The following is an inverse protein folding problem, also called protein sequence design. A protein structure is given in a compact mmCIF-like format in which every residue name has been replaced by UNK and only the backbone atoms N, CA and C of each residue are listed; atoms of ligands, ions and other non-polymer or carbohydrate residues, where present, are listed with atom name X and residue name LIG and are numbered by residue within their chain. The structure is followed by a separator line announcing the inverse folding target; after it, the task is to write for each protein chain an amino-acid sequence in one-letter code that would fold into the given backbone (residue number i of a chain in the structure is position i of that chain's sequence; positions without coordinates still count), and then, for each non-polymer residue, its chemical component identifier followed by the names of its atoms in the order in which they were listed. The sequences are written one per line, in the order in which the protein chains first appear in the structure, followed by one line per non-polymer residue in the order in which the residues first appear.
data_IF_188991855703
#
_entry.id   IF_188991855703
#
_cell.length_a   1.000
_cell.length_b   1.000
_cell.length_c   1.000
_cell.angle_alpha   90.00
_cell.angle_beta   90.00
_cell.angle_gamma   90.00
#
_symmetry.space_group_name_H-M   'P 1'
#
loop_
_entity.id
_entity.type
_entity.pdbx_description
1 polymer ?
#
# COMPACT_ATOMS: atom_id res chain seq x y z
N UNK A 1 21.13 -4.99 7.33
CA UNK A 1 21.26 -5.20 8.87
C UNK A 1 19.85 -4.74 9.14
N UNK A 2 19.23 -6.12 10.21
CA UNK A 2 17.71 -6.18 10.36
C UNK A 2 17.12 -4.49 10.87
N UNK A 3 17.95 -3.74 11.63
CA UNK A 3 17.75 -2.80 12.69
C UNK A 3 19.40 -2.22 12.71
N UNK A 4 19.25 -0.16 12.73
CA UNK A 4 19.81 0.78 12.95
C UNK A 4 19.53 1.57 13.27
N UNK A 5 20.18 1.99 14.36
CA UNK A 5 19.54 3.79 14.81
C UNK A 5 19.71 5.10 13.89
N UNK A 6 18.50 5.36 13.87
CA UNK A 6 18.18 6.60 13.34
C UNK A 6 18.30 7.33 14.08
N UNK A 7 18.95 8.72 14.05
CA UNK A 7 19.31 9.71 15.07
C UNK A 7 18.38 10.79 14.70
N UNK A 8 17.06 10.92 15.05
CA UNK A 8 16.04 11.75 14.64
C UNK A 8 16.50 13.16 14.46
N UNK A 9 17.25 13.63 15.36
CA UNK A 9 17.83 14.64 15.81
C UNK A 9 18.73 15.38 14.80
N UNK A 10 19.71 14.18 13.69
CA UNK A 10 20.83 14.43 12.99
C UNK A 10 20.00 14.30 11.61
N UNK A 11 19.06 13.36 11.56
CA UNK A 11 18.64 13.64 10.59
C UNK A 11 17.68 14.83 10.24
N UNK A 12 17.00 15.09 11.17
CA UNK A 12 16.27 16.86 10.80
C UNK A 12 17.69 17.67 10.29
N UNK A 13 18.33 17.55 11.38
CA UNK A 13 19.58 19.29 10.73
C UNK A 13 20.19 18.76 9.15
N UNK A 14 20.00 17.52 8.78
CA UNK A 14 20.44 17.09 7.36
C UNK A 14 19.36 17.57 6.92
N UNK A 15 18.25 17.16 7.04
CA UNK A 15 17.09 17.44 5.83
C UNK A 15 16.69 18.81 6.15
N UNK A 16 17.02 19.56 7.34
CA UNK A 16 16.20 21.10 7.30
C UNK A 16 16.09 21.69 5.88
N UNK A 17 16.31 22.28 4.94
CA UNK A 17 17.28 22.58 3.97
C UNK A 17 16.27 21.55 2.23
N UNK A 18 15.66 20.54 3.12
CA UNK A 18 15.61 20.07 1.80
C UNK A 18 14.06 19.96 1.29
N UNK A 19 13.29 19.82 0.36
CA UNK A 19 12.17 19.84 0.13
C UNK A 19 11.57 18.29 0.19
N UNK A 20 10.35 18.32 0.45
CA UNK A 20 9.64 16.88 0.30
C UNK A 20 10.33 16.13 -0.28
N UNK A 21 10.34 16.17 -1.27
CA UNK A 21 11.08 15.45 -2.87
C UNK A 21 12.39 14.76 -2.26
N UNK A 22 13.10 15.80 -1.94
CA UNK A 22 14.62 15.83 -1.55
C UNK A 22 14.98 14.92 -0.40
N UNK A 23 14.10 15.21 0.82
CA UNK A 23 13.76 14.35 2.04
C UNK A 23 13.55 13.03 1.74
N UNK A 24 12.57 12.85 1.31
CA UNK A 24 12.05 11.38 0.73
C UNK A 24 13.13 10.52 -0.77
N UNK A 25 13.69 11.22 -1.03
CA UNK A 25 14.85 10.40 -1.86
C UNK A 25 16.09 10.11 -0.99
N UNK A 26 16.54 10.95 -0.41
CA UNK A 26 17.87 10.99 0.85
C UNK A 26 17.41 9.74 1.66
N UNK A 27 16.14 9.59 2.37
CA UNK A 27 15.63 8.64 3.50
C UNK A 27 15.81 7.22 2.82
N UNK A 28 15.31 7.35 1.06
CA UNK A 28 15.42 5.93 0.87
C UNK A 28 16.39 5.32 0.36
N UNK A 29 17.26 6.13 -0.33
CA UNK A 29 19.01 6.04 -0.30
C UNK A 29 19.62 5.23 0.99
N UNK A 30 18.90 6.15 1.92
CA UNK A 30 20.00 5.69 3.28
C UNK A 30 19.10 4.44 3.57
N UNK A 31 18.09 3.90 3.66
CA UNK A 31 17.34 2.95 4.20
C UNK A 31 17.82 1.70 3.09
N UNK A 32 18.33 2.07 1.89
CA UNK A 32 18.79 1.13 0.91
C UNK A 32 20.01 0.38 1.30
N UNK A 33 21.18 1.69 1.64
CA UNK A 33 22.12 1.28 2.40
C UNK A 33 22.55 0.27 3.49
N UNK A 34 21.79 0.65 4.31
CA UNK A 34 21.80 0.13 5.70
C UNK A 34 21.73 -1.67 5.67
N UNK A 35 19.98 -1.29 4.60
CA UNK A 35 19.48 -2.93 4.06
C UNK A 35 20.66 -3.82 3.52
N UNK A 36 20.97 -3.40 2.55
CA UNK A 36 21.86 -4.09 1.90
C UNK A 36 23.30 -4.05 2.38
N UNK A 37 23.88 -3.12 3.17
CA UNK A 37 25.41 -3.15 3.70
C UNK A 37 26.20 -2.72 2.48
N UNK A 38 25.45 -1.91 1.77
CA UNK A 38 26.56 -1.63 0.06
C UNK A 38 26.19 -0.54 -0.47
N UNK A 39 27.27 -0.39 -0.90
CA UNK A 39 27.03 1.27 -1.73
C UNK A 39 26.36 1.61 -2.99
N UNK A 40 26.14 2.83 -2.60
CA UNK A 40 24.67 2.98 -3.69
C UNK A 40 25.05 2.25 -5.16
N UNK A 41 24.03 1.87 -6.05
CA UNK A 41 24.45 1.56 -7.32
C UNK A 41 24.89 2.74 -8.58
N UNK A 42 26.43 2.28 -8.98
CA UNK A 42 26.83 3.75 -10.17
C UNK A 42 25.38 4.06 -10.81
N UNK A 43 24.90 2.93 -11.58
CA UNK A 43 23.34 3.24 -12.31
C UNK A 43 22.43 3.94 -11.99
N UNK A 44 22.27 4.95 -12.43
CA UNK A 44 20.86 5.92 -12.30
C UNK A 44 19.54 5.39 -11.91
N UNK A 45 19.69 4.65 -12.81
CA UNK A 45 18.04 3.97 -13.11
C UNK A 45 17.82 2.90 -12.06
N UNK A 46 18.96 2.70 -11.21
CA UNK A 46 18.66 1.59 -10.00
C UNK A 46 18.36 2.63 -8.79
N UNK A 47 19.14 3.73 -8.91
CA UNK A 47 18.89 4.24 -7.90
C UNK A 47 17.56 5.06 -8.09
N UNK A 48 16.73 5.06 -9.01
CA UNK A 48 15.44 5.55 -9.37
C UNK A 48 14.51 4.48 -8.88
N UNK A 49 14.90 3.20 -9.27
CA UNK A 49 14.03 2.60 -8.56
C UNK A 49 13.67 2.29 -7.28
N UNK A 50 14.97 2.38 -6.32
CA UNK A 50 15.03 2.50 -5.13
C UNK A 50 14.49 3.79 -4.70
N UNK A 51 14.50 4.83 -5.20
CA UNK A 51 13.85 5.89 -4.37
C UNK A 51 12.12 6.35 -4.65
N UNK A 52 12.12 5.14 -5.77
CA UNK A 52 10.62 5.34 -6.60
C UNK A 52 10.07 6.64 -7.55
N UNK A 53 11.27 6.94 -8.46
CA UNK A 53 11.50 8.08 -9.09
C UNK A 53 10.63 7.75 -10.49
N UNK A 54 9.54 8.35 -10.58
CA UNK A 54 8.65 7.96 -11.77
C UNK A 54 8.87 9.13 -12.75
N UNK A 55 8.97 10.25 -11.79
CA UNK A 55 8.66 11.71 -12.60
C UNK A 55 10.23 12.28 -13.21
N UNK A 56 10.25 12.50 -13.99
CA UNK A 56 11.72 13.29 -14.27
C UNK A 56 12.08 14.53 -13.30
N UNK A 57 11.07 14.95 -12.77
CA UNK A 57 11.41 15.92 -11.41
C UNK A 57 12.04 15.08 -10.80
N UNK A 58 11.57 13.84 -10.06
CA UNK A 58 11.95 13.23 -8.77
C UNK A 58 13.74 12.74 -9.41
N UNK A 59 13.47 12.02 -10.81
CA UNK A 59 14.62 11.40 -10.50
C UNK A 59 15.78 12.64 -10.91
N UNK A 60 15.83 13.87 -10.94
CA UNK A 60 16.78 15.06 -11.12
C UNK A 60 17.02 15.09 -9.41
N UNK A 61 15.80 15.14 -8.83
CA UNK A 61 15.89 15.26 -7.32
C UNK A 61 17.17 14.06 -7.02
N UNK A 62 16.54 13.08 -7.20
CA UNK A 62 17.35 11.71 -6.45
C UNK A 62 18.88 11.87 -7.16
N UNK A 63 19.31 12.65 -8.64
CA UNK A 63 20.62 12.43 -8.75
C UNK A 63 21.38 13.54 -8.00
N UNK A 64 20.54 14.94 -7.55
CA UNK A 64 21.26 15.45 -6.81
C UNK A 64 21.42 14.90 -5.40
N UNK A 65 20.70 15.10 -4.81
CA UNK A 65 20.73 13.73 -3.79
C UNK A 65 21.59 13.12 -3.58
N UNK A 66 22.02 12.36 -4.56
CA UNK A 66 22.63 10.99 -4.54
C UNK A 66 24.43 11.87 -5.08
N UNK A 67 24.63 13.17 -5.68
CA UNK A 67 25.83 13.66 -5.86
C UNK A 67 26.39 14.79 -4.70
N UNK A 68 25.10 14.86 -3.71
CA UNK A 68 25.11 16.20 -2.55
C UNK A 68 25.47 15.32 -1.52
N UNK A 69 24.69 14.33 -0.82
CA UNK A 69 24.77 12.93 0.07
C UNK A 69 25.91 12.13 0.32
N UNK A 70 26.03 11.77 -0.89
CA UNK A 70 26.85 10.33 -0.94
C UNK A 70 28.28 10.51 -1.89
N UNK A 71 28.96 10.11 -1.09
CA UNK A 71 30.60 9.94 -1.86
C UNK A 71 30.64 9.63 -3.45
N UNK A 72 31.62 9.77 -4.05
CA UNK A 72 31.42 9.68 -5.20
C UNK A 72 31.83 7.65 -5.48
N UNK A 73 32.13 6.86 -4.06
CA UNK A 73 32.17 5.74 -3.96
C UNK A 73 30.67 5.12 -3.60
N UNK A 74 29.98 5.91 -3.62
CA UNK A 74 28.49 5.77 -3.52
C UNK A 74 27.97 5.63 -1.98
N UNK A 75 28.63 5.81 -0.84
CA UNK A 75 28.95 5.55 0.35
C UNK A 75 28.39 6.84 0.99
N UNK A 76 27.40 7.28 2.07
CA UNK A 76 27.08 8.03 2.88
C UNK A 76 28.07 7.86 4.13
N UNK A 77 29.28 8.53 4.61
CA UNK A 77 30.10 8.42 5.16
C UNK A 77 29.71 7.97 6.80
N UNK A 78 28.96 8.02 7.18
CA UNK A 78 28.38 7.72 9.07
C UNK A 78 28.09 6.36 8.60
N UNK A 79 26.89 6.46 7.39
CA UNK A 79 26.47 5.10 7.57
C UNK A 79 27.51 3.90 7.11
N UNK A 80 28.43 4.19 6.48
CA UNK A 80 29.68 2.98 6.18
C UNK A 80 30.52 3.27 7.57
N UNK A 81 30.43 3.88 8.76
CA UNK A 81 31.32 4.03 9.99
C UNK A 81 30.39 2.80 10.65
N UNK A 82 28.77 2.81 10.72
CA UNK A 82 28.11 2.32 11.65
C UNK A 82 28.21 1.09 11.08
N UNK A 83 27.96 0.21 9.75
CA UNK A 83 27.76 -0.34 9.10
C UNK A 83 29.00 -1.65 9.21
N UNK A 84 30.58 -0.85 9.24
CA UNK A 84 31.45 -1.57 9.49
C UNK A 84 31.48 -1.92 11.56
N UNK A 85 31.14 -1.15 12.27
CA UNK A 85 31.06 -1.15 13.49
C UNK A 85 30.50 -2.32 13.81
N UNK A 86 29.21 -2.91 13.33
CA UNK A 86 27.84 -3.22 13.81
C UNK A 86 28.59 -4.73 13.33
N UNK A 87 29.08 -5.31 12.09
CA UNK A 87 29.64 -5.97 10.87
C UNK A 87 30.14 -7.26 12.11
N UNK A 88 30.68 -6.74 12.97
CA UNK A 88 31.40 -8.43 13.73
C UNK A 88 30.74 -8.75 14.99
N UNK A 89 29.45 -7.75 15.68
CA UNK A 89 28.98 -8.08 16.00
C UNK A 89 27.33 -9.25 15.28
N UNK A 90 26.95 -8.31 14.16
CA UNK A 90 25.83 -9.43 13.53
C UNK A 90 26.89 -10.62 13.12
N UNK A 91 27.84 -10.64 12.63
CA UNK A 91 28.35 -11.94 11.92
C UNK A 91 28.84 -13.20 13.57
N UNK A 92 28.73 -12.28 14.74
CA UNK A 92 28.87 -13.41 15.72
C UNK A 92 27.94 -14.05 16.04
N UNK A 93 26.36 -13.05 16.05
CA UNK A 93 25.36 -13.44 16.11
C UNK A 93 24.75 -14.39 14.94
N UNK A 94 25.07 -14.16 13.54
CA UNK A 94 24.79 -15.45 12.92
C UNK A 94 25.32 -16.83 13.05
N UNK A 95 26.75 -16.71 13.23
CA UNK A 95 26.91 -17.96 13.84
C UNK A 95 26.68 -18.60 14.83
N UNK A 96 26.24 -17.94 16.36
CA UNK A 96 25.47 -18.26 17.26
C UNK A 96 24.03 -18.98 17.13
N UNK A 97 23.34 -17.93 16.18
CA UNK A 97 21.90 -18.88 15.34
C UNK A 97 22.21 -20.25 14.80
N UNK A 98 23.37 -20.42 13.92
CA UNK A 98 23.94 -21.09 13.07
C UNK A 98 24.16 -22.33 14.32
N UNK A 99 24.73 -22.39 15.00
CA UNK A 99 25.08 -23.28 16.03
C UNK A 99 23.86 -23.60 16.74
N UNK A 100 22.65 -22.89 17.49
CA UNK A 100 21.26 -23.19 17.83
C UNK A 100 20.91 -23.97 16.89
N UNK A 101 20.68 -23.79 15.64
CA UNK A 101 19.93 -24.47 14.36
C UNK A 101 20.53 -25.65 14.39
N UNK A 102 21.96 -26.25 14.67
CA UNK A 102 22.52 -27.36 14.14
C UNK A 102 22.66 -27.91 15.98
N UNK A 103 22.54 -27.38 16.75
CA UNK A 103 22.34 -28.14 17.67
C UNK A 103 21.00 -28.72 18.46
N UNK A 104 20.22 -28.03 17.65
CA UNK A 104 18.46 -28.27 18.19
C UNK A 104 18.53 -29.72 17.82
N UNK A 105 18.00 -30.56 18.88
CA UNK A 105 17.38 -32.23 18.22
C UNK A 105 15.78 -31.97 17.39
N UNK A 106 15.77 -32.16 16.34
CA UNK A 106 14.40 -32.41 15.54
C UNK A 106 13.48 -32.68 16.23
N UNK A 107 13.04 -31.73 17.02
CA UNK A 107 11.65 -31.97 17.83
C UNK A 107 10.71 -31.72 16.44
N UNK A 108 10.05 -32.95 16.10
CA UNK A 108 8.94 -32.56 15.49
C UNK A 108 7.86 -32.33 16.33
N UNK A 109 7.31 -30.82 16.63
CA UNK A 109 6.23 -30.79 17.20
C UNK A 109 5.21 -31.26 16.36
N UNK A 110 4.41 -31.85 16.93
CA UNK A 110 2.87 -32.08 16.30
C UNK A 110 2.62 -31.12 15.99
N UNK A 111 1.85 -30.20 14.90
CA UNK A 111 1.03 -29.57 14.55
C UNK A 111 -0.27 -30.10 15.23
N UNK A 112 -0.90 -29.41 16.22
CA UNK A 112 -1.68 -30.00 16.98
C UNK A 112 -3.31 -29.69 15.74
N UNK A 113 -3.75 -31.05 15.67
CA UNK A 113 -4.78 -31.11 14.36
C UNK A 113 -5.57 -29.60 14.16
N UNK A 114 -5.87 -28.87 14.73
CA UNK A 114 -7.09 -27.80 14.91
C UNK A 114 -6.44 -26.37 14.45
N UNK A 115 -5.11 -26.35 14.38
CA UNK A 115 -4.78 -25.07 13.37
C UNK A 115 -4.22 -25.34 11.97
N UNK A 116 -4.67 -25.99 11.27
CA UNK A 116 -4.45 -26.33 10.03
C UNK A 116 -5.52 -25.75 8.95
N UNK A 117 -6.98 -25.08 9.53
CA UNK A 117 -7.92 -24.34 9.06
C UNK A 117 -7.85 -23.05 9.15
N UNK A 118 -7.35 -22.53 9.94
CA UNK A 118 -6.92 -21.33 10.44
C UNK A 118 -5.97 -20.18 9.21
N UNK A 119 -5.20 -21.40 8.52
CA UNK A 119 -3.55 -20.82 7.68
C UNK A 119 -3.88 -21.35 6.33
N UNK A 120 -5.45 -21.13 5.74
CA UNK A 120 -5.45 -21.35 4.21
C UNK A 120 -6.09 -20.14 4.01
N UNK A 121 -4.84 -19.61 3.58
CA UNK A 121 -5.31 -18.07 2.65
C UNK A 121 -4.62 -19.21 1.07
N UNK A 122 -5.81 -18.66 0.51
CA UNK A 122 -5.70 -18.96 -0.73
C UNK A 122 -4.72 -18.41 -1.61
N UNK A 123 -3.60 -18.99 -1.52
CA UNK A 123 -2.77 -18.41 -2.27
C UNK A 123 -3.14 -18.44 -4.05
N UNK A 124 -3.36 -17.34 -4.55
CA UNK A 124 -3.72 -17.27 -6.00
C UNK A 124 -2.85 -17.64 -6.85
N UNK A 125 -3.06 -18.62 -7.61
CA UNK A 125 -1.99 -18.88 -8.42
C UNK A 125 -1.51 -18.35 -8.83
N UNK A 126 -0.07 -18.73 -9.04
CA UNK A 126 1.08 -18.10 -9.74
C UNK A 126 1.03 -18.35 -11.36
N UNK A 127 0.27 -17.23 -12.16
CA UNK A 127 0.08 -17.26 -13.68
C UNK A 127 1.53 -18.23 -14.36
N UNK A 128 1.58 -19.46 -15.18
CA UNK A 128 2.28 -19.86 -16.07
C UNK A 128 2.64 -19.24 -17.33
N UNK A 129 3.63 -18.98 -17.57
CA UNK A 129 4.10 -18.16 -18.85
C UNK A 129 3.46 -18.90 -20.31
N UNK A 130 2.49 -18.11 -20.72
CA UNK A 130 2.07 -18.33 -22.63
C UNK A 130 1.70 -17.59 -23.31
N UNK A 131 1.41 -17.17 -24.28
CA UNK A 131 0.96 -16.56 -25.76
C UNK A 131 0.27 -15.07 -25.36
N UNK A 132 1.07 -14.32 -26.02
CA UNK A 132 0.54 -12.83 -26.92
C UNK A 132 -0.53 -13.63 -27.46
N UNK A 133 -1.74 -12.61 -26.95
CA UNK A 133 -3.00 -12.52 -27.38
C UNK A 133 -3.15 -10.64 -27.32
N UNK A 134 -3.50 -10.53 -28.55
CA UNK A 134 -4.93 -9.38 -28.84
C UNK A 134 -5.29 -7.96 -28.07
N UNK A 135 -5.37 -6.58 -28.53
CA UNK A 135 -6.05 -5.88 -27.72
C UNK A 135 -6.81 -6.07 -26.43
N UNK A 136 -7.03 -5.61 -25.72
CA UNK A 136 -8.28 -5.59 -24.72
C UNK A 136 -9.58 -5.29 -24.64
N UNK A 137 -10.26 -6.32 -25.15
CA UNK A 137 -11.76 -5.65 -24.63
C UNK A 137 -11.81 -5.21 -24.06
N UNK A 138 -13.26 -4.58 -23.27
CA UNK A 138 -13.01 -4.14 -21.49
C UNK A 138 -13.87 -5.12 -20.87
N UNK A 139 -13.22 -4.79 -19.68
CA UNK A 139 -12.92 -6.04 -18.68
C UNK A 139 -14.89 -5.50 -17.74
N UNK A 140 -15.89 -6.63 -17.93
CA UNK A 140 -16.67 -6.64 -17.32
C UNK A 140 -16.66 -6.75 -15.97
N UNK A 141 -16.64 -5.78 -14.97
CA UNK A 141 -16.13 -5.84 -13.32
C UNK A 141 -18.07 -6.63 -12.75
N UNK A 142 -17.41 -7.49 -12.54
CA UNK A 142 -18.27 -8.61 -11.50
C UNK A 142 -18.22 -8.07 -9.98
N UNK A 143 -19.71 -8.29 -9.72
CA UNK A 143 -20.27 -8.28 -8.26
C UNK A 143 -19.72 -8.07 -6.96
N UNK A 144 -19.57 -6.39 -7.03
CA UNK A 144 -19.64 -5.47 -5.96
C UNK A 144 -21.34 -4.67 -6.41
N UNK A 145 -21.99 -5.45 -5.16
CA UNK A 145 -22.73 -4.76 -5.34
C UNK A 145 -23.85 -4.04 -6.10
N UNK A 146 -24.56 -3.69 -6.95
CA UNK A 146 -24.56 -2.69 -8.36
C UNK A 146 -25.37 -1.69 -7.56
N UNK A 147 -26.29 -2.11 -6.53
CA UNK A 147 -27.15 -1.27 -5.55
C UNK A 147 -26.02 0.15 -5.05
N UNK A 148 -24.81 -0.13 -4.55
CA UNK A 148 -23.55 0.32 -4.21
C UNK A 148 -23.05 1.32 -4.66
N UNK A 149 -22.49 0.99 -5.87
CA UNK A 149 -21.64 1.80 -6.76
C UNK A 149 -22.77 2.36 -7.50
N UNK A 150 -23.48 2.08 -7.88
CA UNK A 150 -24.68 2.93 -8.18
C UNK A 150 -25.65 3.85 -7.47
N UNK A 151 -25.45 3.44 -6.14
CA UNK A 151 -25.95 4.60 -5.43
C UNK A 151 -24.95 5.92 -4.78
N UNK A 152 -23.68 5.08 -4.69
CA UNK A 152 -22.98 6.42 -4.56
C UNK A 152 -22.17 6.79 -5.62
N UNK A 153 -22.40 6.42 -6.87
CA UNK A 153 -21.80 7.55 -7.89
C UNK A 153 -23.04 8.61 -8.41
N UNK A 154 -24.56 8.31 -7.74
CA UNK A 154 -25.21 9.22 -8.09
C UNK A 154 -25.90 10.27 -6.95
N UNK A 155 -25.72 9.83 -5.71
CA UNK A 155 -24.88 10.55 -4.71
C UNK A 155 -24.00 11.29 -4.64
N UNK A 156 -22.97 10.88 -4.84
CA UNK A 156 -21.72 11.75 -4.81
C UNK A 156 -22.00 12.97 -6.03
N UNK A 157 -22.70 12.76 -6.89
CA UNK A 157 -22.70 13.55 -8.04
C UNK A 157 -23.75 15.10 -7.78
N UNK A 158 -24.47 14.53 -6.34
CA UNK A 158 -25.13 16.05 -5.83
C UNK A 158 -24.45 16.52 -4.81
N UNK A 159 -23.41 16.23 -4.65
CA UNK A 159 -22.44 16.83 -3.75
C UNK A 159 -22.68 16.22 -2.38
N UNK A 160 -23.21 15.36 -2.04
CA UNK A 160 -23.69 14.02 -0.86
C UNK A 160 -22.12 13.66 -0.29
N UNK A 161 -21.98 14.04 0.99
CA UNK A 161 -20.65 13.36 1.22
C UNK A 161 -20.87 11.32 1.31
N UNK A 162 -19.02 11.25 1.00
CA UNK A 162 -19.46 9.83 0.51
C UNK A 162 -19.84 8.69 1.75
N UNK A 163 -19.30 9.40 2.99
CA UNK A 163 -19.38 8.86 4.46
C UNK A 163 -21.04 8.65 4.95
N UNK A 164 -21.61 9.92 4.63
CA UNK A 164 -23.02 9.51 4.53
C UNK A 164 -23.80 9.21 3.39
N UNK A 165 -23.23 9.03 2.51
CA UNK A 165 -24.18 8.57 1.42
C UNK A 165 -23.95 7.03 1.35
N UNK A 166 -23.14 6.18 2.15
CA UNK A 166 -22.52 4.88 2.25
C UNK A 166 -23.42 4.66 3.51
N UNK A 167 -23.38 4.76 4.31
CA UNK A 167 -24.27 5.13 6.06
C UNK A 167 -25.73 5.07 5.37
N UNK A 168 -25.99 5.89 4.27
CA UNK A 168 -27.42 5.93 4.44
C UNK A 168 -27.90 4.75 2.78
N UNK A 169 -27.28 4.23 1.79
CA UNK A 169 -27.57 3.29 1.35
C UNK A 169 -27.13 1.98 2.04
N UNK A 170 -26.66 1.90 3.32
CA UNK A 170 -26.65 0.66 3.98
C UNK A 170 -28.02 0.30 4.70
N UNK A 171 -28.28 1.76 5.30
CA UNK A 171 -29.72 1.65 5.84
C UNK A 171 -31.06 1.78 4.84
N UNK A 172 -30.71 1.86 3.82
CA UNK A 172 -31.99 1.89 3.04
C UNK A 172 -32.06 0.31 2.32
N UNK A 173 -30.56 -0.33 2.21
CA UNK A 173 -30.98 -1.88 2.01
C UNK A 173 -31.32 -2.39 3.02
N UNK A 174 -30.99 -2.87 4.52
CA UNK A 174 -31.66 -3.35 5.74
C UNK A 174 -33.29 -2.98 5.81
N UNK A 175 -33.27 -1.65 5.01
CA UNK A 175 -35.15 -1.30 5.57
C UNK A 175 -35.95 -2.27 3.88
N UNK A 176 -35.49 -2.21 2.89
CA UNK A 176 -36.43 -2.19 1.76
C UNK A 176 -35.83 -3.58 0.91
N UNK A 177 -34.54 -4.38 1.05
CA UNK A 177 -33.99 -5.20 0.45
C UNK A 177 -33.44 -4.80 -0.45
N UNK A 178 -32.53 -5.29 -1.68
CA UNK A 178 -31.15 -4.92 -2.32
C UNK A 178 -32.21 -4.09 -3.62
N UNK A 179 -33.41 -5.14 -3.80
CA UNK A 179 -34.01 -5.02 -5.43
C UNK A 179 -34.20 -3.52 -5.03
N UNK A 180 -35.46 -3.92 -4.12
CA UNK A 180 -36.31 -2.19 -4.02
C UNK A 180 -35.50 -1.11 -3.67
N UNK A 181 -34.49 -1.19 -3.54
CA UNK A 181 -33.35 -0.02 -3.27
C UNK A 181 -32.77 0.31 -4.88
N UNK A 182 -32.52 -0.62 -5.24
CA UNK A 182 -32.05 -0.59 -6.70
C UNK A 182 -32.98 0.48 -7.42
N UNK A 183 -34.31 0.21 -7.16
CA UNK A 183 -35.72 0.30 -8.28
C UNK A 183 -35.58 2.46 -7.66
N UNK A 184 -35.65 2.48 -6.20
CA UNK A 184 -35.82 3.57 -6.12
C UNK A 184 -34.45 4.81 -6.33
N UNK A 185 -33.29 4.01 -6.48
CA UNK A 185 -31.93 4.88 -7.07
C UNK A 185 -32.90 5.26 -8.35
N UNK A 186 -32.76 3.93 -9.11
CA UNK A 186 -33.29 4.17 -10.09
C UNK A 186 -34.32 5.33 -10.70
N UNK A 187 -35.00 5.24 -10.03
CA UNK A 187 -36.37 6.30 -10.12
C UNK A 187 -36.26 7.66 -10.15
N UNK A 188 -35.16 7.88 -8.80
CA UNK A 188 -34.16 8.96 -8.61
C UNK A 188 -33.64 9.95 -9.89
N UNK A 189 -32.87 8.80 -10.34
CA UNK A 189 -32.11 9.54 -11.22
C UNK A 189 -32.77 9.82 -12.51
N UNK A 190 -33.91 8.68 -13.06
CA UNK A 190 -34.82 9.63 -14.07
C UNK A 190 -35.76 10.75 -13.89
N UNK A 191 -36.11 10.87 -12.55
CA UNK A 191 -36.65 12.42 -11.97
C UNK A 191 -35.63 13.44 -12.16
N UNK A 192 -34.32 12.90 -12.14
CA UNK A 192 -33.04 14.49 -11.93
C UNK A 192 -33.72 15.41 -10.69
N UNK A 193 -33.99 14.98 -9.75
CA UNK A 193 -34.08 15.28 -8.36
C UNK A 193 -33.19 16.14 -7.74
N UNK A 194 -33.21 17.18 -7.93
CA UNK A 194 -32.31 18.11 -7.09
C UNK A 194 -31.98 17.95 -5.71
N UNK A 195 -32.36 17.35 -4.90
CA UNK A 195 -31.94 16.87 -3.78
C UNK A 195 -32.65 15.46 -3.29
N UNK A 196 -31.70 14.79 -3.62
CA UNK A 196 -31.91 12.85 -4.03
C UNK A 196 -32.07 12.42 -2.17
N UNK A 197 -31.31 12.68 -0.87
CA UNK A 197 -32.04 12.56 0.22
C UNK A 197 -33.06 12.62 0.63
N UNK A 198 -33.85 13.78 1.04
CA UNK A 198 -35.47 14.22 1.41
C UNK A 198 -36.10 13.26 0.58
N UNK A 199 -36.14 13.24 -0.78
CA UNK A 199 -36.83 12.44 -1.65
C UNK A 199 -36.96 11.21 -1.63
N UNK A 200 -35.65 10.52 -1.14
CA UNK A 200 -35.82 9.46 -0.94
C UNK A 200 -36.54 8.87 -0.12
N UNK A 201 -35.99 9.24 1.18
CA UNK A 201 -36.59 9.52 2.71
C UNK A 201 -38.30 9.14 2.91
N UNK A 202 -38.74 10.07 2.06
CA UNK A 202 -40.54 9.90 2.07
C UNK A 202 -40.76 8.78 1.16
N UNK A 203 -39.86 7.97 0.35
CA UNK A 203 -40.58 6.78 -0.83
C UNK A 203 -40.05 5.72 -0.22
N UNK A 204 -38.91 6.17 0.53
CA UNK A 204 -38.47 4.61 1.48
C UNK A 204 -39.82 4.39 2.76
N UNK A 205 -40.42 5.64 3.41
CA UNK A 205 -41.29 5.72 4.34
C UNK A 205 -43.05 5.21 3.21
N UNK A 206 -42.66 5.81 2.41
CA UNK A 206 -44.12 5.34 1.61
C UNK A 206 -44.11 3.85 1.73
N UNK A 207 -43.31 3.34 1.02
CA UNK A 207 -42.96 1.75 0.98
C UNK A 207 -43.18 1.00 2.28
N UNK A 208 -42.44 1.52 3.14
CA UNK A 208 -42.24 0.90 4.64
C UNK A 208 -43.77 0.65 5.01
N UNK A 209 -44.73 1.48 4.77
CA UNK A 209 -46.12 2.20 5.20
C UNK A 209 -46.96 1.01 4.66
N UNK A 210 -46.48 0.58 3.48
CA UNK A 210 -47.41 -0.62 2.63
C UNK A 210 -46.88 -2.48 3.23
#
# INVERSE_FOLDING_TARGET
MNYYKRYAIDHAARTAHFSILEEGAYTRLLDWQYSNESPLPPTPTERYRITRAITLAERRVTDKIAATCFGADGWQQRARQEIERSRPAIEAHRLDLASVLRSSPANEREVPQGVADLIRIPCAQAPTPAAEAAPPAPIAVADAAPVLTFGLTLLTAQQVDPGMAESFLALMRQALGDDSTFDLLRACERQKVRDPLPWLRRHMEVRRAR
#
